data_IF_508503188034
#
_entry.id   IF_508503188034
#
_cell.length_a   1.000
_cell.length_b   1.000
_cell.length_c   1.000
_cell.angle_alpha   90.00
_cell.angle_beta   90.00
_cell.angle_gamma   90.00
#
_symmetry.space_group_name_H-M   'P 1'
#
loop_
_entity.id
_entity.type
_entity.pdbx_description
1 polymer ?
#
# COMPACT_ATOMS: atom_id res chain seq x y z
N UNK A 1 4.22 -9.55 4.52
CA UNK A 1 3.43 -8.59 4.65
C UNK A 1 2.67 -8.30 3.26
N UNK A 2 3.57 -8.67 2.03
CA UNK A 2 3.19 -8.47 0.61
C UNK A 2 2.41 -9.70 0.44
N UNK A 3 2.89 -10.79 0.63
CA UNK A 3 2.01 -11.76 -0.27
C UNK A 3 0.81 -12.32 0.39
N UNK A 4 0.66 -11.78 1.22
CA UNK A 4 -1.31 -12.30 1.73
C UNK A 4 -1.94 -11.87 0.84
N UNK A 5 -2.01 -10.70 -0.07
CA UNK A 5 -2.25 -10.02 -1.24
C UNK A 5 -2.85 -10.69 -2.48
N UNK A 6 -1.46 -11.54 -2.51
CA UNK A 6 -1.79 -12.06 -3.78
C UNK A 6 -2.53 -13.38 -3.86
N UNK A 7 -2.23 -14.18 -2.41
CA UNK A 7 -3.45 -15.29 -2.20
C UNK A 7 -5.08 -15.01 -2.41
N UNK A 8 -5.31 -13.67 -2.08
CA UNK A 8 -6.66 -13.57 -2.06
C UNK A 8 -7.22 -12.96 -2.98
N UNK A 9 -6.44 -12.59 -4.10
CA UNK A 9 -6.82 -11.83 -5.82
C UNK A 9 -7.40 -13.03 -5.98
N UNK A 10 -8.53 -12.70 -6.76
CA UNK A 10 -8.93 -14.23 -7.47
C UNK A 10 -8.16 -13.83 -8.72
N UNK A 11 -8.43 -15.42 -9.39
CA UNK A 11 -7.60 -15.64 -10.48
C UNK A 11 -7.89 -14.47 -12.11
N UNK A 12 -6.41 -14.25 -12.17
CA UNK A 12 -6.82 -13.20 -13.12
C UNK A 12 -6.33 -11.78 -12.87
N UNK A 13 -6.32 -11.19 -11.89
CA UNK A 13 -5.94 -10.08 -10.95
C UNK A 13 -4.40 -10.03 -10.56
N UNK A 14 -3.94 -11.38 -10.63
CA UNK A 14 -2.45 -11.41 -10.46
C UNK A 14 -1.36 -9.88 -10.67
N UNK A 15 -2.05 -9.45 -11.82
CA UNK A 15 -1.19 -8.20 -12.43
C UNK A 15 -1.46 -6.69 -11.42
N UNK A 16 -2.27 -6.91 -10.30
CA UNK A 16 -2.61 -5.58 -9.92
C UNK A 16 -1.97 -5.88 -7.89
N UNK A 17 -1.46 -7.27 -8.07
CA UNK A 17 -0.62 -7.86 -6.98
C UNK A 17 0.78 -7.28 -6.56
N UNK A 18 1.27 -7.37 -7.66
CA UNK A 18 2.87 -7.06 -8.00
C UNK A 18 3.05 -5.36 -7.68
N UNK A 19 2.49 -4.28 -8.31
CA UNK A 19 1.94 -2.83 -8.14
C UNK A 19 1.90 -2.69 -6.74
N UNK A 20 0.53 -3.61 -6.06
CA UNK A 20 0.50 -3.13 -4.78
C UNK A 20 1.98 -3.48 -3.83
N UNK A 21 2.13 -4.80 -4.08
CA UNK A 21 3.45 -5.02 -3.26
C UNK A 21 4.67 -3.73 -3.23
N UNK A 22 5.14 -3.77 -4.67
CA UNK A 22 5.67 -2.88 -4.85
C UNK A 22 5.97 -1.39 -3.49
N UNK A 23 4.56 -0.78 -3.94
CA UNK A 23 3.81 0.44 -3.78
C UNK A 23 4.21 0.05 -2.11
N UNK A 24 3.74 -1.14 -1.29
CA UNK A 24 3.86 -1.30 0.34
C UNK A 24 5.26 -1.30 0.80
N UNK A 25 6.14 -1.56 0.02
CA UNK A 25 7.18 -1.86 0.09
C UNK A 25 8.18 -0.19 0.18
N UNK A 26 8.06 0.56 -0.90
CA UNK A 26 8.26 1.73 -1.24
C UNK A 26 7.82 2.70 0.09
N UNK A 27 6.46 2.41 0.83
CA UNK A 27 6.28 3.05 1.86
C UNK A 27 7.21 2.85 3.16
N UNK A 28 7.10 1.98 3.41
CA UNK A 28 7.96 1.32 4.65
C UNK A 28 9.78 1.84 4.07
N UNK A 29 10.07 1.68 2.85
CA UNK A 29 11.52 2.40 2.29
C UNK A 29 11.71 3.62 3.00
N UNK A 30 10.13 4.13 2.14
CA UNK A 30 10.20 5.99 2.52
C UNK A 30 10.49 6.33 4.11
N UNK A 31 9.72 5.33 4.91
CA UNK A 31 9.57 5.86 6.82
C UNK A 31 10.98 5.75 7.35
N UNK A 32 11.56 4.47 6.69
CA UNK A 32 13.00 4.42 7.13
C UNK A 32 13.80 4.89 6.89
N UNK A 33 13.97 5.22 5.74
CA UNK A 33 15.07 6.43 5.01
C UNK A 33 14.81 7.68 5.77
N UNK A 34 13.36 7.70 6.11
CA UNK A 34 12.91 9.40 7.02
C UNK A 34 13.71 9.58 8.14
N UNK A 35 13.47 8.13 8.60
CA UNK A 35 13.74 7.84 10.12
C UNK A 35 15.16 8.36 10.64
N UNK A 36 16.36 7.61 9.58
CA UNK A 36 17.33 8.10 9.20
C UNK A 36 18.36 9.27 8.94
N UNK A 37 17.53 10.59 8.13
CA UNK A 37 17.72 11.43 8.08
C UNK A 37 18.28 12.37 9.04
N UNK A 38 19.26 13.09 8.89
CA UNK A 38 19.72 14.10 9.73
C UNK A 38 18.95 15.69 9.81
N UNK A 39 18.59 15.52 8.63
CA UNK A 39 17.53 17.19 8.54
C UNK A 39 16.18 16.81 8.95
N UNK A 40 15.55 17.79 9.43
CA UNK A 40 14.12 17.66 9.94
C UNK A 40 12.99 18.01 8.22
N UNK A 41 13.58 18.64 7.67
CA UNK A 41 13.10 18.78 6.20
C UNK A 41 13.16 17.36 5.70
N UNK A 42 14.44 16.80 5.41
CA UNK A 42 14.74 15.60 4.41
C UNK A 42 13.70 14.48 5.62
N UNK A 43 13.70 14.30 6.52
CA UNK A 43 12.94 13.37 7.10
C UNK A 43 11.68 13.49 6.66
N UNK A 44 11.01 15.07 7.03
CA UNK A 44 9.30 15.42 6.42
C UNK A 44 9.10 15.01 4.97
N UNK A 45 10.37 15.34 4.23
CA UNK A 45 9.80 15.49 2.77
C UNK A 45 9.22 13.67 2.31
N UNK A 46 10.29 12.65 2.65
CA UNK A 46 10.20 11.22 3.06
C UNK A 46 8.78 10.98 3.74
N UNK A 47 8.39 11.35 4.97
CA UNK A 47 7.13 10.77 5.22
C UNK A 47 5.76 11.28 4.39
N UNK A 48 6.39 12.45 3.87
CA UNK A 48 4.84 12.79 2.85
C UNK A 48 4.59 11.80 1.44
N UNK A 49 5.96 11.66 1.32
CA UNK A 49 5.79 10.65 0.31
C UNK A 49 5.29 9.12 0.47
N UNK A 50 5.64 8.27 1.70
CA UNK A 50 5.19 7.61 1.87
C UNK A 50 3.66 7.60 2.82
N UNK A 51 3.16 8.64 3.17
CA UNK A 51 1.56 9.13 3.11
C UNK A 51 1.11 8.81 1.52
N UNK A 52 1.89 9.80 0.87
CA UNK A 52 0.75 9.39 -0.17
C UNK A 52 1.11 8.54 -1.18
N UNK A 53 1.66 7.11 -0.94
CA UNK A 53 1.76 6.04 -1.81
C UNK A 53 1.04 5.29 -0.99
N UNK A 54 0.28 5.36 0.37
CA UNK A 54 -0.03 4.88 0.91
C UNK A 54 -1.63 5.12 1.18
N UNK A 55 -2.33 6.04 0.67
CA UNK A 55 -3.23 6.59 0.08
C UNK A 55 -3.90 6.23 -1.43
N UNK A 56 -2.61 6.15 -2.39
CA UNK A 56 -3.06 5.35 -3.52
C UNK A 56 -2.99 3.88 -3.41
N UNK A 57 -2.38 3.32 -2.72
CA UNK A 57 -2.18 2.12 -2.31
C UNK A 57 -4.09 1.75 -1.99
N UNK A 58 -4.67 2.32 -0.69
CA UNK A 58 -5.81 2.27 0.01
C UNK A 58 -6.90 2.93 -1.34
N UNK A 59 -6.86 4.06 -2.15
CA UNK A 59 -7.98 4.15 -3.66
C UNK A 59 -7.62 3.24 -4.44
N UNK A 60 -6.54 2.66 -4.57
CA UNK A 60 -6.73 0.94 -5.39
C UNK A 60 -7.40 0.03 -4.87
N UNK A 61 -7.33 -0.18 -3.65
CA UNK A 61 -8.20 -1.18 -3.04
C UNK A 61 -9.37 -0.48 -2.96
N UNK A 62 -9.90 0.60 -3.40
CA UNK A 62 -11.66 0.75 -3.13
C UNK A 62 -11.94 0.86 -4.39
N UNK A 63 -11.09 1.13 -5.49
CA UNK A 63 -11.28 0.50 -6.99
C UNK A 63 -11.82 -0.79 -6.80
N UNK A 64 -10.56 -1.37 -6.51
CA UNK A 64 -10.93 -3.24 -6.69
C UNK A 64 -12.03 -3.54 -6.03
N UNK A 65 -12.70 -2.70 -4.33
CA UNK A 65 -13.51 -3.36 -4.07
C UNK A 65 -14.83 -2.98 -4.83
N UNK A 66 -15.22 -1.88 -5.59
CA UNK A 66 -16.14 -0.81 -6.28
C UNK A 66 -16.08 -1.85 -7.72
N UNK A 67 -15.44 -2.68 -7.91
CA UNK A 67 -14.93 -3.53 -9.23
C UNK A 67 -14.99 -5.26 -8.82
N UNK A 68 -15.90 -4.82 -7.22
CA UNK A 68 -16.21 -6.41 -6.88
C UNK A 68 -14.86 -7.78 -7.27
N UNK A 69 -13.67 -7.28 -7.84
CA UNK A 69 -12.62 -7.94 -7.78
C UNK A 69 -12.19 -8.22 -5.99
N UNK A 70 -12.40 -7.80 -5.04
CA UNK A 70 -11.96 -8.05 -3.61
C UNK A 70 -13.30 -8.80 -2.94
N UNK A 71 -13.32 -8.92 -1.69
CA UNK A 71 -14.66 -8.99 -1.11
C UNK A 71 -14.49 -8.38 -0.33
N UNK A 72 -15.64 -7.74 0.84
CA UNK A 72 -15.84 -6.76 1.81
C UNK A 72 -14.87 -7.08 3.12
N UNK A 73 -14.83 -8.59 3.21
CA UNK A 73 -13.95 -9.11 4.39
C UNK A 73 -12.38 -8.17 3.92
N UNK A 74 -11.69 -9.39 2.91
CA UNK A 74 -10.71 -8.44 2.13
C UNK A 74 -10.00 -7.13 2.05
N UNK A 75 -11.08 -6.44 2.06
CA UNK A 75 -11.20 -5.10 1.41
C UNK A 75 -10.76 -4.16 3.21
N UNK A 76 -11.65 -4.60 4.45
CA UNK A 76 -11.58 -4.23 5.89
C UNK A 76 -10.12 -4.54 6.29
N UNK A 77 -9.49 -5.81 6.12
CA UNK A 77 -8.25 -6.34 6.51
C UNK A 77 -7.29 -5.21 5.77
N UNK A 78 -7.03 -5.19 4.36
CA UNK A 78 -5.87 -4.58 4.26
C UNK A 78 -6.45 -2.77 4.30
N UNK A 79 -7.54 -2.29 4.24
CA UNK A 79 -7.46 -0.97 4.81
C UNK A 79 -7.32 -0.08 5.60
N UNK A 80 -7.18 -1.65 6.65
CA UNK A 80 -6.70 -1.08 8.37
C UNK A 80 -5.38 -1.46 8.20
N UNK A 81 -4.03 -1.26 7.38
CA UNK A 81 -2.78 -1.48 7.32
C UNK A 81 -2.64 0.17 6.23
N UNK A 82 -3.01 -0.13 5.67
CA UNK A 82 -2.78 1.49 5.02
C UNK A 82 -3.48 3.05 5.59
N UNK A 83 -3.81 2.79 6.93
CA UNK A 83 -4.77 4.05 7.62
C UNK A 83 -3.83 4.22 8.85
#
# INVERSE_FOLDING_TARGET
MANDLVDVLPRGHADRAGPLTRAAESVVGNLAEGAGRWSEADSANRYKIARAEAMECAASLDVMKVRKVITLGTWRQAARRCR
#
